data_IF_708438299002
#
_entry.id   IF_708438299002
#
_cell.length_a   1.000
_cell.length_b   1.000
_cell.length_c   1.000
_cell.angle_alpha   90.00
_cell.angle_beta   90.00
_cell.angle_gamma   90.00
#
_symmetry.space_group_name_H-M   'P 1'
#
loop_
_entity.id
_entity.type
_entity.pdbx_description
1 polymer ?
#
# COMPACT_ATOMS: atom_id res chain seq x y z
N UNK A 1 -1.21 -34.65 26.45
CA UNK A 1 -1.39 -33.73 27.13
C UNK A 1 -0.85 -32.26 25.94
N UNK A 2 -1.07 -32.06 25.32
CA UNK A 2 -1.21 -31.00 24.41
C UNK A 2 -0.84 -29.89 25.57
N UNK A 3 0.36 -29.68 25.99
CA UNK A 3 1.33 -28.44 26.88
C UNK A 3 0.64 -27.48 25.80
N UNK A 4 -0.08 -26.12 26.17
CA UNK A 4 -0.61 -24.89 26.45
C UNK A 4 0.54 -24.00 25.79
N UNK A 5 1.45 -24.30 24.28
CA UNK A 5 2.02 -23.44 23.57
C UNK A 5 1.86 -22.19 23.48
N UNK A 6 1.48 -21.21 24.24
CA UNK A 6 1.49 -19.75 24.33
C UNK A 6 2.93 -19.07 23.66
N UNK A 7 2.50 -18.41 22.57
CA UNK A 7 4.00 -17.82 22.19
C UNK A 7 4.55 -17.29 23.15
N UNK A 8 6.00 -17.73 23.07
CA UNK A 8 6.51 -17.75 23.98
C UNK A 8 7.74 -15.58 23.81
N UNK A 9 7.24 -15.26 22.48
CA UNK A 9 7.94 -13.95 22.25
C UNK A 9 7.67 -12.45 22.86
N UNK A 10 7.92 -12.10 23.82
CA UNK A 10 7.52 -11.00 24.46
C UNK A 10 6.50 -10.10 23.70
N UNK A 11 7.10 -9.91 22.49
CA UNK A 11 6.75 -8.98 21.31
C UNK A 11 5.38 -9.71 20.85
N UNK A 12 4.82 -10.70 20.64
CA UNK A 12 3.22 -11.32 20.49
C UNK A 12 2.25 -11.04 21.42
N UNK A 13 2.69 -11.28 23.07
CA UNK A 13 2.01 -11.03 23.92
C UNK A 13 0.90 -10.14 23.63
N UNK A 14 1.81 -8.89 22.98
CA UNK A 14 0.72 -7.74 23.01
C UNK A 14 0.57 -7.72 21.99
N UNK A 15 -0.01 -8.05 21.01
CA UNK A 15 -0.69 -8.27 19.59
C UNK A 15 -1.93 -9.14 19.22
N UNK A 16 -1.65 -10.19 20.18
CA UNK A 16 -2.26 -12.11 19.99
C UNK A 16 -3.50 -11.55 20.97
N UNK A 17 -4.74 -12.23 20.74
CA UNK A 17 -5.87 -12.68 21.19
C UNK A 17 -5.75 -13.42 22.47
N UNK A 18 -6.08 -12.79 23.53
CA UNK A 18 -5.72 -14.09 24.64
C UNK A 18 -6.57 -15.58 24.19
N UNK A 19 -5.77 -16.35 24.49
CA UNK A 19 -6.38 -17.48 24.63
C UNK A 19 -6.38 -19.02 23.48
N UNK A 20 -5.50 -18.12 22.45
CA UNK A 20 -5.85 -18.94 21.44
C UNK A 20 -4.33 -20.21 21.01
N UNK A 21 -4.70 -21.45 21.16
CA UNK A 21 -3.37 -22.19 20.65
C UNK A 21 -2.07 -22.02 19.22
N UNK A 22 -1.10 -21.50 19.07
CA UNK A 22 -0.10 -21.40 18.22
C UNK A 22 0.38 -22.83 17.66
N UNK A 23 -0.52 -23.25 16.80
CA UNK A 23 -0.41 -24.24 16.13
C UNK A 23 -0.69 -23.97 14.56
N UNK A 24 -0.36 -23.04 13.74
CA UNK A 24 -0.43 -23.29 12.45
C UNK A 24 0.78 -23.11 11.28
N UNK A 25 1.57 -24.26 11.66
CA UNK A 25 3.16 -24.22 10.68
C UNK A 25 2.94 -24.25 9.46
N UNK A 26 2.17 -24.65 8.73
CA UNK A 26 1.95 -25.00 7.51
C UNK A 26 1.59 -23.59 7.10
N UNK A 27 0.81 -22.25 7.77
CA UNK A 27 0.27 -21.71 7.14
C UNK A 27 1.55 -20.31 7.44
N UNK A 28 2.27 -20.46 8.61
CA UNK A 28 3.79 -19.90 8.47
C UNK A 28 4.73 -20.23 7.30
N UNK A 29 4.70 -21.22 7.18
CA UNK A 29 5.67 -22.18 6.00
C UNK A 29 4.99 -21.56 4.78
N UNK A 30 4.13 -21.42 4.29
CA UNK A 30 3.21 -21.30 3.26
C UNK A 30 3.56 -19.44 3.34
N UNK A 31 2.89 -18.75 3.90
CA UNK A 31 3.39 -16.95 3.90
C UNK A 31 4.76 -16.53 4.63
N UNK A 32 5.88 -17.61 3.89
CA UNK A 32 7.65 -17.57 4.58
C UNK A 32 6.97 -16.21 5.85
N UNK A 33 7.08 -16.74 7.03
CA UNK A 33 6.90 -16.22 8.19
C UNK A 33 7.77 -16.79 8.73
N UNK A 34 9.20 -16.12 9.30
CA UNK A 34 10.05 -16.36 9.46
C UNK A 34 10.64 -16.11 11.25
N UNK A 35 9.73 -14.82 11.66
CA UNK A 35 9.77 -14.40 13.14
C UNK A 35 8.17 -14.13 13.85
N UNK A 36 8.41 -13.56 15.08
CA UNK A 36 6.53 -12.82 15.68
C UNK A 36 7.21 -12.13 16.22
N UNK A 37 6.36 -11.14 16.59
CA UNK A 37 4.94 -10.62 15.34
C UNK A 37 5.55 -10.47 13.76
N UNK A 38 4.90 -11.32 13.01
CA UNK A 38 4.81 -10.56 11.73
C UNK A 38 3.54 -10.53 10.86
N UNK A 39 3.28 -9.13 10.73
CA UNK A 39 1.47 -8.88 10.10
C UNK A 39 2.06 -9.17 8.49
N UNK A 40 1.10 -9.77 7.83
CA UNK A 40 0.70 -9.67 6.65
C UNK A 40 -0.44 -9.24 5.92
N UNK A 41 -0.58 -8.26 5.47
CA UNK A 41 -2.12 -7.70 4.78
C UNK A 41 -2.43 -9.01 3.52
N UNK A 42 -3.72 -9.22 3.28
CA UNK A 42 -4.01 -10.07 2.18
C UNK A 42 -5.33 -9.09 1.62
N UNK A 43 -5.15 -9.17 0.08
CA UNK A 43 -5.90 -8.35 -0.59
C UNK A 43 -6.08 -9.71 -1.84
N UNK A 44 -7.24 -9.23 -2.57
CA UNK A 44 -7.88 -9.55 -3.73
C UNK A 44 -7.61 -11.62 -3.27
N UNK A 45 -8.14 -11.94 -2.43
CA UNK A 45 -8.34 -13.29 -2.12
C UNK A 45 -6.80 -13.94 -1.92
N UNK A 46 -5.97 -12.95 -1.64
CA UNK A 46 -4.03 -13.52 -1.35
C UNK A 46 -3.81 -13.51 -2.68
N UNK A 47 -4.10 -12.87 -3.93
CA UNK A 47 -3.37 -12.84 -4.93
C UNK A 47 -2.16 -11.79 -5.00
N UNK A 48 -2.34 -11.05 -3.79
CA UNK A 48 -1.45 -9.94 -3.27
C UNK A 48 -1.66 -10.14 -1.82
N UNK A 49 -0.02 -10.30 -1.44
CA UNK A 49 0.34 -10.56 0.00
C UNK A 49 1.48 -9.53 0.64
N UNK A 50 1.19 -8.44 0.90
CA UNK A 50 2.01 -8.06 1.85
C UNK A 50 2.59 -7.50 3.17
N UNK A 51 3.32 -7.33 3.35
CA UNK A 51 4.08 -7.40 4.95
C UNK A 51 3.93 -5.66 5.20
N UNK A 52 3.29 -6.06 6.47
CA UNK A 52 2.91 -4.31 7.44
C UNK A 52 4.65 -4.37 7.90
N UNK A 53 5.07 -3.34 7.62
CA UNK A 53 5.98 -2.84 8.40
C UNK A 53 6.75 -1.40 9.20
N UNK A 54 4.78 -0.87 9.23
CA UNK A 54 4.57 0.15 9.89
C UNK A 54 4.96 -0.22 11.54
N UNK A 55 4.11 0.82 12.20
CA UNK A 55 4.40 0.68 13.68
C UNK A 55 3.53 0.11 14.41
N UNK A 56 3.98 -0.94 15.76
CA UNK A 56 3.50 -2.17 16.35
C UNK A 56 1.95 -1.45 17.22
N UNK A 57 1.71 -0.07 17.42
CA UNK A 57 1.08 0.71 18.21
C UNK A 57 -0.75 0.21 17.31
N UNK A 58 -1.95 0.14 17.75
CA UNK A 58 -3.26 0.32 17.60
C UNK A 58 -3.16 1.79 16.23
N UNK A 59 -3.03 2.49 17.18
CA UNK A 59 -3.30 3.68 16.35
C UNK A 59 -2.43 3.84 14.68
N UNK A 60 -1.43 2.93 15.36
CA UNK A 60 -0.35 3.08 13.30
C UNK A 60 -0.93 2.41 12.73
N UNK A 61 -1.21 1.22 13.20
CA UNK A 61 -2.17 -0.36 12.02
C UNK A 61 -3.33 0.81 11.59
N UNK A 62 -3.80 1.39 12.51
CA UNK A 62 -5.46 1.99 11.96
C UNK A 62 -5.05 2.65 10.69
N UNK A 63 -3.92 3.63 11.24
CA UNK A 63 -3.51 4.81 10.28
C UNK A 63 -3.33 4.42 9.14
N UNK A 64 -2.22 3.27 8.91
CA UNK A 64 -1.89 2.69 7.65
C UNK A 64 -2.94 1.39 7.28
N UNK A 65 -3.98 1.11 7.36
CA UNK A 65 -5.30 0.71 6.92
C UNK A 65 -5.94 1.42 6.58
N UNK A 66 -6.64 2.96 6.98
CA UNK A 66 -7.27 3.55 6.16
C UNK A 66 -6.77 4.34 4.99
N UNK A 67 -5.15 4.41 5.23
CA UNK A 67 -4.05 4.56 3.63
C UNK A 67 -4.55 3.81 2.71
N UNK A 68 -4.51 2.41 3.12
CA UNK A 68 -4.55 1.14 2.52
C UNK A 68 -5.87 0.76 1.64
N UNK A 69 -6.97 1.39 2.57
CA UNK A 69 -8.75 1.32 2.17
C UNK A 69 -8.66 2.32 0.84
N UNK A 70 -8.33 3.23 0.89
CA UNK A 70 -8.45 4.12 0.06
C UNK A 70 -7.84 3.75 -1.87
N UNK A 71 -8.27 4.36 -2.98
CA UNK A 71 -8.21 3.91 -4.53
C UNK A 71 -6.45 3.82 -4.54
N UNK A 72 -5.98 2.87 -5.10
CA UNK A 72 -4.82 2.50 -5.55
C UNK A 72 -3.69 3.87 -6.20
N UNK A 73 -4.00 4.39 -6.89
CA UNK A 73 -4.19 5.73 -7.46
C UNK A 73 -5.15 7.01 -7.20
N UNK A 74 -4.51 8.04 -6.92
CA UNK A 74 -4.97 9.20 -6.43
C UNK A 74 -4.92 10.07 -7.98
N UNK A 75 -6.23 10.48 -8.25
CA UNK A 75 -6.59 11.36 -9.25
C UNK A 75 -6.23 12.73 -9.49
N UNK A 76 -5.54 13.59 -10.17
CA UNK A 76 -4.88 14.46 -10.41
C UNK A 76 -5.46 15.64 -11.15
N UNK A 77 -6.64 16.27 -10.90
CA UNK A 77 -7.66 16.93 -11.93
C UNK A 77 -7.59 18.35 -12.31
N UNK A 78 -6.48 18.91 -10.70
CA UNK A 78 -5.91 20.31 -11.43
C UNK A 78 -4.51 20.63 -11.32
N UNK A 79 -4.02 21.75 -11.76
CA UNK A 79 -2.35 22.39 -11.02
C UNK A 79 -2.33 22.21 -9.32
N UNK A 80 -3.38 23.16 -8.90
CA UNK A 80 -3.76 23.23 -7.55
C UNK A 80 -3.24 21.80 -6.46
N UNK A 81 -4.16 21.51 -7.12
CA UNK A 81 -4.24 19.71 -6.54
C UNK A 81 -2.71 19.12 -6.75
N UNK A 82 -2.12 19.24 -7.68
CA UNK A 82 -0.71 18.35 -8.09
C UNK A 82 0.25 19.01 -6.97
N UNK A 83 0.31 20.71 -6.78
CA UNK A 83 0.92 21.00 -5.78
C UNK A 83 0.51 20.98 -4.39
N UNK A 84 -0.33 20.46 -3.85
CA UNK A 84 -0.93 19.76 -2.57
C UNK A 84 -0.79 18.75 -2.18
N UNK A 85 -0.56 17.47 -3.56
CA UNK A 85 -0.39 16.76 -2.94
C UNK A 85 1.08 16.16 -3.36
N UNK A 86 1.96 16.42 -4.50
CA UNK A 86 3.77 16.27 -4.37
C UNK A 86 4.15 17.16 -3.28
N UNK A 87 4.70 16.16 -2.33
CA UNK A 87 5.65 16.69 -1.74
C UNK A 87 7.22 16.29 -1.81
N UNK A 88 8.29 17.29 -1.58
CA UNK A 88 9.57 17.02 -2.22
C UNK A 88 10.36 15.85 -1.29
N UNK A 89 10.05 15.52 -0.25
CA UNK A 89 10.33 14.05 0.51
C UNK A 89 9.71 12.78 0.23
N UNK A 90 9.08 12.75 -1.08
CA UNK A 90 8.60 11.65 -1.25
C UNK A 90 8.35 11.31 -2.76
N UNK A 91 8.85 10.28 -3.15
CA UNK A 91 8.66 9.52 -4.67
C UNK A 91 7.58 9.30 -5.07
N UNK A 92 6.93 9.70 -5.74
CA UNK A 92 5.78 9.74 -6.81
C UNK A 92 6.04 9.16 -8.22
N UNK A 93 5.12 8.18 -8.32
CA UNK A 93 4.85 7.34 -9.51
C UNK A 93 3.30 8.22 -10.28
N UNK A 94 4.23 9.01 -11.59
CA UNK A 94 2.49 9.09 -12.15
C UNK A 94 2.29 8.72 -13.27
N UNK A 95 1.20 8.14 -13.32
CA UNK A 95 0.77 7.48 -14.54
C UNK A 95 -0.16 8.53 -15.58
N UNK A 96 -0.08 9.00 -16.84
CA UNK A 96 -0.25 9.73 -17.92
C UNK A 96 -1.26 8.93 -18.89
N UNK A 97 -2.54 9.43 -18.68
CA UNK A 97 -3.17 8.24 -19.56
C UNK A 97 -4.44 9.16 -20.50
N UNK A 98 -4.86 9.32 -21.77
CA UNK A 98 -5.97 9.39 -22.43
C UNK A 98 -7.29 9.32 -21.90
N UNK A 99 -7.53 8.01 -21.49
CA UNK A 99 -8.14 7.95 -20.78
C UNK A 99 -8.18 7.21 -19.62
N UNK A 100 -8.66 7.14 -18.63
CA UNK A 100 -8.47 5.93 -17.22
C UNK A 100 -9.75 4.42 -17.91
N UNK A 101 -9.36 3.86 -19.28
CA UNK A 101 -9.85 2.80 -19.41
C UNK A 101 -8.76 2.06 -20.62
N UNK A 102 -8.95 0.81 -20.54
CA UNK A 102 -8.13 0.58 -21.35
C UNK A 102 -6.76 -0.50 -20.40
N UNK A 103 -6.42 -1.48 -21.64
CA UNK A 103 -5.02 -2.47 -20.97
C UNK A 103 -4.09 -1.41 -19.83
N UNK A 104 -4.01 -0.26 -20.79
CA UNK A 104 -2.45 0.37 -20.00
C UNK A 104 -2.74 1.01 -18.43
N UNK A 105 -4.11 1.36 -18.32
CA UNK A 105 -4.82 1.57 -16.80
C UNK A 105 -5.13 0.77 -15.90
N UNK A 106 -5.69 -0.73 -16.82
CA UNK A 106 -5.27 -1.80 -15.93
C UNK A 106 -4.10 -1.87 -15.18
N UNK A 107 -3.08 -2.46 -16.21
CA UNK A 107 -1.72 -2.55 -16.10
C UNK A 107 -1.29 -1.70 -14.55
N UNK A 108 -1.23 -0.63 -14.97
CA UNK A 108 -1.10 0.43 -14.04
C UNK A 108 -1.69 0.99 -12.67
N UNK A 109 -2.98 0.62 -12.45
CA UNK A 109 -3.77 -0.23 -11.35
C UNK A 109 -2.91 -1.27 -10.66
N UNK A 110 -3.30 -2.36 -11.71
CA UNK A 110 -2.31 -3.31 -10.87
C UNK A 110 -1.11 -3.39 -9.93
N UNK A 111 0.34 -2.36 -10.73
CA UNK A 111 1.03 -1.89 -10.66
C UNK A 111 1.20 -0.89 -9.26
N UNK A 112 0.36 -0.53 -9.39
CA UNK A 112 -0.36 0.83 -7.98
C UNK A 112 -0.84 -0.04 -7.09
N UNK A 113 -1.45 -0.89 -6.92
CA UNK A 113 -1.66 -1.90 -5.70
C UNK A 113 -0.48 -2.65 -5.31
N UNK A 114 0.27 -2.99 -6.33
CA UNK A 114 1.15 -3.75 -5.44
C UNK A 114 2.68 -2.69 -5.15
N UNK A 115 2.68 -1.50 -5.47
CA UNK A 115 3.35 -0.90 -4.70
C UNK A 115 2.57 0.30 -3.84
N UNK A 116 1.76 0.62 -3.88
CA UNK A 116 0.86 1.17 -2.61
C UNK A 116 1.47 1.64 -1.33
N UNK A 117 2.51 0.36 -0.90
CA UNK A 117 3.07 0.03 0.88
C UNK A 117 3.93 1.05 0.38
N UNK A 118 4.88 1.29 -1.02
CA UNK A 118 6.52 2.19 -0.77
C UNK A 118 5.87 3.31 -1.32
N UNK A 119 5.15 3.12 -2.40
CA UNK A 119 4.83 4.26 -2.96
C UNK A 119 3.23 5.06 -3.19
N UNK A 120 3.65 6.32 -3.82
CA UNK A 120 2.29 7.13 -3.39
C UNK A 120 2.53 7.39 -5.36
N UNK A 121 0.84 6.44 -5.85
CA UNK A 121 0.97 6.69 -7.09
C UNK A 121 -0.07 7.71 -7.57
N UNK A 122 -0.12 8.13 -8.56
CA UNK A 122 -1.10 9.46 -8.73
C UNK A 122 -1.60 9.27 -10.41
N UNK A 123 -2.41 9.45 -11.01
CA UNK A 123 -3.24 9.19 -12.05
C UNK A 123 -3.85 10.62 -12.85
N UNK A 124 -3.32 11.27 -14.03
CA UNK A 124 -3.66 12.19 -14.79
C UNK A 124 -4.16 11.94 -15.84
N UNK A 125 -5.16 12.94 -16.59
CA UNK A 125 -5.31 12.71 -18.03
C UNK A 125 -3.72 13.50 -19.30
N UNK A 126 -4.14 13.27 -20.10
CA UNK A 126 -3.44 13.41 -21.08
C UNK A 126 -3.84 14.61 -21.49
N UNK A 127 -4.70 15.24 -21.62
CA UNK A 127 -5.24 16.25 -21.82
C UNK A 127 -4.73 17.91 -20.90
N UNK A 128 -4.17 17.51 -19.67
CA UNK A 128 -4.17 18.05 -18.47
C UNK A 128 -2.57 18.67 -18.75
N UNK A 129 -1.88 18.44 -19.54
CA UNK A 129 -0.42 17.99 -19.28
C UNK A 129 -0.49 18.75 -21.10
N UNK A 130 -0.99 18.82 -21.89
CA UNK A 130 -0.65 19.52 -23.22
C UNK A 130 -0.91 20.88 -22.82
N UNK A 131 -1.39 21.49 -21.82
CA UNK A 131 -1.16 22.66 -21.31
C UNK A 131 -0.13 23.09 -21.01
N UNK A 132 0.66 22.49 -20.21
CA UNK A 132 2.35 22.41 -19.61
C UNK A 132 2.97 22.36 -20.05
N UNK A 133 2.96 21.87 -21.52
CA UNK A 133 4.39 21.78 -21.92
C UNK A 133 4.76 23.06 -22.82
N UNK A 134 2.98 23.77 -23.41
CA UNK A 134 3.25 25.39 -23.88
C UNK A 134 3.66 26.31 -22.40
N UNK A 135 3.05 25.77 -21.14
CA UNK A 135 3.43 26.99 -20.24
C UNK A 135 5.23 26.86 -20.00
N UNK A 136 5.89 25.73 -19.89
CA UNK A 136 7.03 25.51 -19.71
C UNK A 136 8.05 25.89 -20.89
N UNK A 137 7.38 25.65 -22.26
CA UNK A 137 8.11 26.34 -23.38
C UNK A 137 8.24 27.73 -23.27
N UNK A 138 7.14 28.72 -22.60
CA UNK A 138 7.14 30.11 -22.83
C UNK A 138 7.85 30.77 -21.40
N UNK A 139 8.23 30.41 -20.90
CA UNK A 139 9.33 30.81 -19.54
C UNK A 139 10.56 30.60 -19.54
N UNK A 140 10.87 29.62 -20.79
CA UNK A 140 12.30 29.56 -21.31
C UNK A 140 12.74 30.70 -22.34
#
# INVERSE_FOLDING_TARGET
>A
MLSNRTCKCGHCKKLAPKGQPATYTWAATKYEVQGFPTIKIFRDQGKNIQEYKGPREADGIVHYLKKQVGPASKEIKSPEDAAALIDDKKIYIVGIFAEFSGTEFTNFMEVAEKLRSDYELLGSYSYLINIWQWTLLSIL
#
